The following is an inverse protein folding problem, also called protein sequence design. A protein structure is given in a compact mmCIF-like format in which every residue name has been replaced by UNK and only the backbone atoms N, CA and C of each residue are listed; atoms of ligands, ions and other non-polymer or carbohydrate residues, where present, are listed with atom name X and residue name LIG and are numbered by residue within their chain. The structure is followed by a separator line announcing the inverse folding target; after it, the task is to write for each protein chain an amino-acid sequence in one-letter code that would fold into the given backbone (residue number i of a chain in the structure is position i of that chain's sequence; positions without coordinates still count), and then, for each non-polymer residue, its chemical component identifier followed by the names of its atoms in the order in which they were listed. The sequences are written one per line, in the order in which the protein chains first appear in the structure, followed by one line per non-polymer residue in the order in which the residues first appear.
data_IF_956007909431
#
_entry.id   IF_956007909431
#
_cell.length_a   1.000
_cell.length_b   1.000
_cell.length_c   1.000
_cell.angle_alpha   90.00
_cell.angle_beta   90.00
_cell.angle_gamma   90.00
#
_symmetry.space_group_name_H-M   'P 1'
#
loop_
_entity.id
_entity.type
_entity.pdbx_description
1 polymer ?
#
# COMPACT_ATOMS: atom_id res chain seq x y z
N UNK A 1 25.38 -15.84 2.39
CA UNK A 1 24.69 -16.63 2.43
C UNK A 1 23.72 -16.83 4.00
N UNK A 2 22.19 -16.75 4.52
CA UNK A 2 21.47 -15.85 4.89
C UNK A 2 20.98 -14.90 4.50
N UNK A 3 19.97 -14.53 4.15
CA UNK A 3 18.96 -13.11 4.20
C UNK A 3 17.47 -13.88 4.57
N UNK A 4 17.53 -14.36 5.41
CA UNK A 4 15.64 -13.63 6.25
C UNK A 4 15.92 -12.52 6.83
N UNK A 5 14.96 -11.96 6.69
CA UNK A 5 15.06 -10.19 6.83
C UNK A 5 15.60 -10.29 7.99
N UNK A 6 16.52 -8.88 7.77
CA UNK A 6 17.29 -7.81 8.97
C UNK A 6 17.03 -8.60 9.91
N UNK A 7 17.36 -8.77 11.49
CA UNK A 7 16.79 -7.93 12.49
C UNK A 7 17.06 -6.75 12.62
N UNK A 8 16.43 -5.99 13.52
CA UNK A 8 16.41 -4.66 14.14
C UNK A 8 17.61 -3.89 14.24
N UNK A 9 18.70 -4.51 15.16
CA UNK A 9 19.77 -4.88 15.69
C UNK A 9 20.93 -4.71 14.44
N UNK A 10 20.86 -5.99 13.23
CA UNK A 10 21.59 -5.98 12.46
C UNK A 10 21.22 -4.96 11.32
N UNK A 11 20.26 -4.40 11.28
CA UNK A 11 20.14 -3.29 10.42
C UNK A 11 20.99 -1.89 11.27
N UNK A 12 20.33 -1.63 12.19
CA UNK A 12 21.15 -0.32 13.00
C UNK A 12 22.99 -0.78 12.87
N UNK A 13 23.30 -1.82 13.23
CA UNK A 13 24.89 -2.05 12.63
C UNK A 13 25.87 -1.52 11.09
N UNK A 14 24.87 -2.36 10.48
CA UNK A 14 24.90 -1.75 8.85
C UNK A 14 24.97 -0.57 9.03
N UNK A 15 23.85 0.16 9.20
CA UNK A 15 23.84 1.76 9.30
C UNK A 15 25.19 2.10 9.81
N UNK A 16 25.30 2.16 11.21
CA UNK A 16 26.39 2.18 11.51
C UNK A 16 27.77 2.35 10.96
N UNK A 17 28.10 1.44 10.19
CA UNK A 17 29.25 0.96 9.88
C UNK A 17 29.36 2.09 8.38
N UNK A 18 28.81 2.17 7.94
CA UNK A 18 28.44 2.61 6.52
C UNK A 18 27.86 3.92 6.56
N UNK A 19 27.65 4.70 7.55
CA UNK A 19 27.41 6.23 7.66
C UNK A 19 28.13 6.62 8.66
N UNK A 20 28.69 7.98 8.61
CA UNK A 20 29.04 8.50 10.29
C UNK A 20 28.19 9.44 10.99
N UNK A 21 28.15 8.83 11.99
CA UNK A 21 27.23 8.27 12.89
C UNK A 21 26.85 9.93 13.92
N UNK A 22 28.04 10.66 14.06
CA UNK A 22 27.72 12.16 14.01
C UNK A 22 26.54 13.02 13.14
N UNK A 23 25.99 12.48 12.26
CA UNK A 23 24.91 12.65 11.02
C UNK A 23 23.42 11.92 11.28
N UNK A 24 23.79 11.26 12.04
CA UNK A 24 22.08 10.36 12.72
C UNK A 24 21.98 10.56 13.59
N UNK A 25 20.60 11.39 13.98
CA UNK A 25 20.48 11.07 15.71
C UNK A 25 19.58 10.31 16.28
N UNK A 26 18.70 9.22 15.35
CA UNK A 26 18.35 8.03 15.54
C UNK A 26 17.69 7.36 14.61
N UNK A 27 17.55 6.47 14.18
CA UNK A 27 17.39 5.01 13.79
C UNK A 27 16.10 4.57 14.11
N UNK A 28 15.14 4.66 13.31
CA UNK A 28 13.49 3.62 13.35
C UNK A 28 13.38 3.20 12.53
N UNK A 29 11.94 2.65 12.58
CA UNK A 29 11.11 1.44 11.58
C UNK A 29 10.05 2.03 11.13
N UNK A 30 9.30 2.33 10.38
CA UNK A 30 7.71 3.00 10.27
C UNK A 30 7.49 1.69 9.08
N UNK A 31 6.35 0.81 9.56
CA UNK A 31 6.14 -0.28 8.59
C UNK A 31 7.19 -0.74 7.88
N UNK A 32 7.58 -1.32 6.31
CA UNK A 32 8.28 -1.94 5.68
C UNK A 32 9.86 -1.01 5.82
N UNK A 33 9.55 0.33 5.71
CA UNK A 33 10.70 1.61 5.56
C UNK A 33 11.54 1.30 6.96
N UNK A 34 12.51 1.90 6.61
CA UNK A 34 13.85 2.47 7.59
C UNK A 34 14.00 3.82 7.76
N UNK A 35 13.67 4.58 9.09
CA UNK A 35 13.97 5.34 8.98
C UNK A 35 15.42 6.49 9.59
N UNK A 36 16.26 7.02 9.15
CA UNK A 36 16.98 8.03 9.51
C UNK A 36 16.76 9.26 9.93
N UNK A 37 16.62 9.80 11.14
CA UNK A 37 16.83 10.89 12.17
C UNK A 37 18.18 11.56 11.60
N UNK A 38 18.42 12.92 10.61
CA UNK A 38 19.69 13.49 10.89
C UNK A 38 19.39 15.12 10.92
N UNK A 39 20.23 15.54 11.85
CA UNK A 39 20.64 17.12 12.11
C UNK A 39 21.54 17.31 11.04
N UNK A 40 21.67 16.97 10.09
CA UNK A 40 22.59 17.50 8.76
C UNK A 40 21.78 17.17 7.39
N UNK A 41 20.72 17.16 6.90
CA UNK A 41 20.08 16.71 5.86
C UNK A 41 20.97 16.97 4.70
N UNK A 42 21.73 18.24 4.67
CA UNK A 42 22.73 18.92 3.56
C UNK A 42 23.50 18.00 2.79
N UNK A 43 24.26 17.47 3.90
CA UNK A 43 25.12 16.13 4.01
C UNK A 43 24.35 14.85 3.29
N UNK A 44 23.51 14.86 3.38
CA UNK A 44 23.10 13.34 2.47
C UNK A 44 22.31 14.04 1.22
N UNK A 45 21.74 14.74 1.07
CA UNK A 45 21.27 15.39 0.33
C UNK A 45 22.88 15.48 -0.81
N UNK A 46 23.73 16.15 -0.65
CA UNK A 46 25.05 16.36 -1.02
C UNK A 46 25.52 14.78 -1.54
N UNK A 47 25.07 13.65 -0.89
CA UNK A 47 26.13 12.72 -0.89
C UNK A 47 24.68 10.95 -0.81
N UNK A 48 24.07 11.19 -1.66
CA UNK A 48 23.05 10.83 -2.49
C UNK A 48 23.26 9.75 -2.83
N UNK A 49 24.67 8.95 -3.11
CA UNK A 49 25.12 7.89 -3.44
C UNK A 49 25.21 6.87 -2.10
N UNK A 50 25.74 7.49 -1.29
CA UNK A 50 25.89 6.75 0.23
C UNK A 50 24.51 6.17 0.76
N UNK A 51 23.30 6.73 0.61
CA UNK A 51 21.79 6.18 0.62
C UNK A 51 21.37 5.78 -0.03
N UNK A 52 21.47 5.26 -1.34
CA UNK A 52 21.57 4.41 -2.50
C UNK A 52 22.29 3.14 -2.37
N UNK A 53 23.85 3.10 -1.86
CA UNK A 53 24.79 1.97 -1.59
C UNK A 53 23.83 1.56 -0.17
N UNK A 54 23.09 2.01 0.95
CA UNK A 54 23.00 1.59 2.21
C UNK A 54 21.04 1.13 1.54
N UNK A 55 20.95 1.50 0.79
CA UNK A 55 19.64 1.26 0.65
C UNK A 55 19.57 -0.16 -0.66
N UNK A 56 20.24 -0.39 -1.44
CA UNK A 56 21.13 -1.61 -2.03
C UNK A 56 21.36 -2.65 -1.00
N UNK A 57 22.21 -2.27 -0.02
CA UNK A 57 23.07 -3.16 0.89
C UNK A 57 21.91 -3.85 1.76
N UNK A 58 20.89 -3.08 2.34
CA UNK A 58 19.98 -3.44 3.40
C UNK A 58 18.42 -4.43 2.44
N UNK A 59 18.52 -3.47 1.16
CA UNK A 59 17.75 -4.04 0.05
C UNK A 59 16.48 -3.91 0.91
N UNK A 60 16.51 -2.82 1.13
CA UNK A 60 15.10 -1.94 2.11
C UNK A 60 14.54 -0.17 1.24
N UNK A 61 14.08 -0.13 1.30
CA UNK A 61 13.62 1.49 1.07
C UNK A 61 13.87 2.34 2.54
N UNK A 62 14.77 3.56 2.13
CA UNK A 62 15.45 3.84 3.22
C UNK A 62 14.83 5.62 2.99
N UNK A 63 14.03 5.81 4.29
CA UNK A 63 13.57 7.61 4.17
C UNK A 63 14.39 8.60 5.21
N UNK A 64 14.56 9.53 5.09
CA UNK A 64 15.72 10.44 5.29
C UNK A 64 14.47 11.68 6.10
N UNK A 65 14.61 11.96 7.19
CA UNK A 65 14.17 13.11 8.20
C UNK A 65 15.37 13.70 8.78
N UNK A 66 14.44 15.25 8.88
CA UNK A 66 15.18 16.01 9.55
C UNK A 66 14.90 16.00 11.04
N UNK A 67 15.68 15.89 12.12
CA UNK A 67 15.69 15.95 13.40
C UNK A 67 14.65 17.38 14.04
N UNK A 68 13.86 17.14 15.21
CA UNK A 68 13.11 18.40 15.63
C UNK A 68 13.78 19.43 15.63
N UNK A 69 14.83 19.61 16.29
CA UNK A 69 15.66 20.97 16.23
C UNK A 69 15.82 21.85 14.91
N UNK A 70 15.80 21.36 13.71
CA UNK A 70 16.35 21.41 12.95
C UNK A 70 15.00 22.29 11.43
N UNK A 71 13.95 21.60 12.20
CA UNK A 71 12.84 22.05 11.72
C UNK A 71 12.51 23.61 11.83
N UNK A 72 12.55 24.19 10.80
CA UNK A 72 12.11 25.72 10.71
C UNK A 72 10.41 25.45 11.03
N UNK A 73 9.87 26.87 11.55
CA UNK A 73 8.83 27.01 11.82
C UNK A 73 7.71 26.88 10.92
N UNK A 74 6.44 26.37 10.74
CA UNK A 74 5.78 26.12 9.53
C UNK A 74 5.15 28.01 8.77
N UNK A 75 5.05 28.53 9.54
CA UNK A 75 4.87 29.69 8.53
C UNK A 75 6.11 30.41 7.81
N UNK A 76 7.48 30.26 8.81
CA UNK A 76 8.62 30.73 7.96
C UNK A 76 9.20 29.63 7.26
N UNK A 77 8.46 28.70 7.25
CA UNK A 77 8.89 27.74 6.09
C UNK A 77 8.13 27.76 4.81
N UNK A 78 6.99 28.14 4.62
CA UNK A 78 5.50 28.29 4.12
C UNK A 78 6.19 29.49 2.93
N UNK A 79 6.63 30.70 3.75
CA UNK A 79 7.29 31.85 2.90
C UNK A 79 8.48 31.47 2.16
N UNK A 80 9.69 30.91 2.88
CA UNK A 80 10.38 30.16 2.02
C UNK A 80 10.26 29.53 0.59
N UNK A 81 9.12 28.57 0.88
CA UNK A 81 8.62 27.87 0.23
C UNK A 81 7.73 28.25 -1.43
N UNK A 82 7.07 29.33 -1.31
CA UNK A 82 6.31 30.29 -2.18
C UNK A 82 7.64 31.30 -2.80
N UNK A 83 8.71 31.66 -2.27
CA UNK A 83 9.96 32.36 -2.56
C UNK A 83 10.99 31.11 -3.12
N UNK A 84 10.71 30.13 -2.64
CA UNK A 84 11.84 29.25 -4.10
C UNK A 84 10.74 28.99 -4.95
N UNK A 85 9.97 28.49 -5.28
CA UNK A 85 9.03 27.63 -6.09
C UNK A 85 8.82 29.00 -7.01
N UNK A 86 8.69 28.91 -8.12
CA UNK A 86 8.08 29.99 -9.33
C UNK A 86 6.83 29.96 -9.22
N UNK A 87 6.13 31.02 -9.41
CA UNK A 87 4.67 31.27 -9.15
C UNK A 87 4.17 30.93 -10.66
N UNK A 88 5.13 30.00 -11.50
CA UNK A 88 4.30 29.42 -12.93
C UNK A 88 4.30 28.33 -12.81
N UNK A 89 4.26 27.62 -11.27
CA UNK A 89 4.19 26.29 -10.88
C UNK A 89 2.39 26.56 -10.41
N UNK A 90 1.72 26.95 -10.13
CA UNK A 90 0.95 27.35 -9.86
C UNK A 90 0.40 26.36 -8.18
N UNK A 91 0.80 26.84 -7.15
CA UNK A 91 0.72 25.98 -6.19
C UNK A 91 -0.74 26.43 -5.58
N UNK A 92 -1.42 25.53 -5.88
CA UNK A 92 -2.84 25.16 -5.27
C UNK A 92 -2.86 24.72 -3.37
N UNK A 93 -1.82 24.81 -2.78
CA UNK A 93 -1.85 24.18 -1.61
C UNK A 93 -0.75 23.57 -0.73
N UNK A 94 -0.35 24.14 0.49
CA UNK A 94 0.88 23.77 1.06
C UNK A 94 0.69 23.15 2.17
N UNK A 95 0.31 21.90 2.49
CA UNK A 95 0.29 21.36 4.11
C UNK A 95 1.77 20.69 4.48
N UNK A 96 1.36 20.64 6.20
CA UNK A 96 2.66 20.33 7.31
C UNK A 96 2.07 19.11 7.78
N UNK A 97 3.18 18.00 7.70
CA UNK A 97 2.81 16.92 8.61
C UNK A 97 4.03 17.29 9.61
N UNK A 98 4.24 17.88 10.71
CA UNK A 98 5.11 17.95 11.58
C UNK A 98 5.34 16.25 12.28
N UNK A 99 4.80 14.89 12.25
CA UNK A 99 4.73 14.03 13.39
C UNK A 99 6.04 13.14 11.91
N UNK A 100 5.89 12.85 10.44
CA UNK A 100 6.75 12.62 9.80
C UNK A 100 7.29 13.86 9.19
N UNK A 101 7.48 14.93 9.41
CA UNK A 101 8.91 16.07 9.12
C UNK A 101 8.44 16.46 7.77
N UNK A 102 7.57 16.54 7.12
CA UNK A 102 6.84 16.36 5.60
C UNK A 102 6.81 17.64 5.54
N UNK A 103 6.26 18.55 4.23
CA UNK A 103 5.44 19.25 3.45
C UNK A 103 5.03 18.63 2.43
N UNK A 104 3.76 18.97 1.89
CA UNK A 104 3.04 18.28 1.09
C UNK A 104 2.53 19.58 0.35
N UNK A 105 3.14 19.79 -0.90
CA UNK A 105 3.38 21.08 -1.42
C UNK A 105 2.42 20.04 -3.26
N UNK A 106 1.04 20.69 -3.57
CA UNK A 106 0.07 20.73 -4.27
C UNK A 106 0.15 22.15 -5.22
N UNK A 107 0.57 21.08 -6.47
CA UNK A 107 0.79 22.32 -7.68
C UNK A 107 0.38 21.86 -9.05
N UNK A 108 0.01 22.65 -9.84
CA UNK A 108 -0.51 22.33 -11.12
C UNK A 108 0.51 21.61 -12.18
N UNK A 109 1.98 22.44 -12.18
CA UNK A 109 3.28 22.20 -12.82
C UNK A 109 4.59 22.02 -11.80
N UNK A 110 4.29 20.30 -11.41
CA UNK A 110 4.80 19.79 -10.84
C UNK A 110 6.83 20.02 -11.24
N UNK A 111 7.33 20.10 -12.36
CA UNK A 111 8.46 20.27 -12.89
C UNK A 111 8.88 21.06 -12.26
N UNK A 112 8.04 22.62 -12.62
CA UNK A 112 8.63 23.55 -11.61
C UNK A 112 9.00 23.36 -10.51
N UNK A 113 8.64 22.84 -9.57
CA UNK A 113 8.86 22.30 -7.96
C UNK A 113 9.49 22.03 -7.88
N UNK A 114 9.73 20.54 -8.89
CA UNK A 114 11.05 19.39 -8.58
C UNK A 114 12.35 20.66 -8.93
N UNK A 115 12.46 21.44 -9.93
CA UNK A 115 13.46 21.77 -10.61
C UNK A 115 14.44 20.93 -11.41
N UNK A 116 15.42 21.76 -11.94
CA UNK A 116 16.09 20.80 -12.77
C UNK A 116 16.89 19.63 -11.93
N UNK A 117 16.53 18.26 -12.21
CA UNK A 117 17.18 16.74 -11.69
C UNK A 117 17.06 17.49 -10.10
N UNK A 118 16.02 17.99 -9.38
CA UNK A 118 15.45 17.94 -8.29
C UNK A 118 16.20 19.24 -6.96
N UNK A 119 17.00 19.70 -8.08
CA UNK A 119 17.38 21.07 -6.80
C UNK A 119 16.31 22.15 -6.27
N UNK A 120 15.39 22.08 -6.43
CA UNK A 120 14.46 22.61 -6.14
C UNK A 120 14.05 22.10 -4.91
N UNK A 121 13.86 21.18 -4.78
CA UNK A 121 13.29 20.10 -3.72
C UNK A 121 14.75 19.98 -2.62
N UNK A 122 15.78 20.00 -3.43
CA UNK A 122 16.69 19.94 -2.43
C UNK A 122 17.16 20.90 -1.54
N UNK A 123 16.60 22.63 -2.53
CA UNK A 123 17.14 23.58 -1.66
C UNK A 123 16.11 24.22 -0.85
N UNK A 124 14.57 23.12 -1.16
CA UNK A 124 13.34 23.71 0.25
C UNK A 124 13.51 22.60 1.82
N UNK A 125 14.41 21.28 1.38
CA UNK A 125 14.80 20.51 2.51
C UNK A 125 16.23 21.04 3.39
N UNK A 126 16.80 21.65 2.55
CA UNK A 126 18.28 22.41 3.01
C UNK A 126 17.81 23.40 3.59
N UNK A 127 17.19 24.59 3.52
CA UNK A 127 16.69 25.57 4.08
C UNK A 127 15.69 25.51 5.34
N UNK A 128 14.67 24.58 5.07
CA UNK A 128 13.61 24.93 5.83
C UNK A 128 13.68 23.83 6.86
N UNK A 129 14.23 22.37 6.60
CA UNK A 129 14.62 20.97 7.30
C UNK A 129 13.21 20.23 6.70
N UNK A 130 12.23 20.57 6.10
CA UNK A 130 11.18 19.75 5.74
C UNK A 130 11.51 18.89 4.66
N UNK A 131 10.61 17.65 4.71
CA UNK A 131 11.03 16.62 3.53
C UNK A 131 9.58 17.25 2.51
N UNK A 132 9.99 17.71 1.54
CA UNK A 132 8.87 18.28 0.38
C UNK A 132 8.51 16.99 -0.25
N UNK A 133 7.29 16.73 -0.22
CA UNK A 133 6.59 15.77 -0.96
C UNK A 133 5.11 16.41 -1.75
N UNK A 134 5.76 16.01 -3.05
CA UNK A 134 4.75 16.44 -4.55
C UNK A 134 2.73 16.07 -4.75
N UNK A 135 1.99 16.60 -4.62
CA UNK A 135 0.94 16.38 -4.82
C UNK A 135 0.68 17.06 -6.09
N UNK A 136 0.28 16.66 -7.26
CA UNK A 136 -0.10 17.11 -8.73
C UNK A 136 -1.87 17.26 -8.09
N UNK A 137 -2.09 18.70 -8.81
CA UNK A 137 -3.48 19.17 -8.65
C UNK A 137 -4.53 18.19 -9.71
N UNK A 138 -5.71 17.32 -9.87
CA UNK A 138 -6.10 16.50 -10.21
C UNK A 138 -6.70 17.17 -11.50
N UNK A 139 -6.92 16.78 -12.52
CA UNK A 139 -8.13 17.80 -13.63
C UNK A 139 -9.17 18.03 -12.99
N UNK A 140 -9.85 17.22 -12.01
CA UNK A 140 -10.89 16.52 -11.44
C UNK A 140 -11.08 15.86 -9.71
N UNK A 141 -11.23 17.35 -9.23
CA UNK A 141 -11.11 17.09 -7.90
C UNK A 141 -12.01 15.88 -7.22
N UNK A 142 -11.25 15.03 -6.22
CA UNK A 142 -12.15 13.95 -6.00
C UNK A 142 -12.63 13.86 -4.15
N UNK A 143 -13.49 14.51 -3.27
CA UNK A 143 -14.11 14.68 -2.02
C UNK A 143 -13.41 13.19 -1.34
N UNK A 144 -13.22 11.85 -1.87
CA UNK A 144 -12.66 10.75 -1.28
C UNK A 144 -11.05 10.99 -0.55
N UNK A 145 -10.64 11.48 -1.97
CA UNK A 145 -9.35 11.94 -2.18
C UNK A 145 -8.99 12.81 -0.75
N UNK A 146 -9.87 13.75 -0.68
CA UNK A 146 -9.51 14.78 -0.10
C UNK A 146 -10.27 14.62 1.81
N UNK A 147 -11.00 13.57 1.69
CA UNK A 147 -10.91 13.08 3.13
C UNK A 147 -10.04 12.04 3.82
N UNK A 148 -9.36 11.05 2.32
CA UNK A 148 -9.05 10.59 2.92
C UNK A 148 -7.66 11.43 3.47
N UNK A 149 -6.84 11.76 2.82
CA UNK A 149 -5.53 13.16 3.37
C UNK A 149 -5.95 13.66 4.55
N UNK A 150 -7.36 14.43 4.91
CA UNK A 150 -7.36 14.82 6.02
C UNK A 150 -7.43 13.99 6.76
N UNK A 151 -8.03 12.80 6.92
CA UNK A 151 -8.31 11.66 7.90
C UNK A 151 -7.19 11.30 8.23
N UNK A 152 -5.74 11.53 7.45
CA UNK A 152 -4.68 10.99 7.43
C UNK A 152 -3.63 11.53 8.35
N UNK A 153 -3.70 13.29 8.10
CA UNK A 153 -3.08 14.13 8.54
C UNK A 153 -3.64 14.41 9.91
N UNK A 154 -5.15 14.32 10.58
CA UNK A 154 -5.70 14.65 11.61
C UNK A 154 -5.25 13.22 12.36
N UNK A 155 -4.82 12.09 11.93
CA UNK A 155 -4.45 11.18 12.80
C UNK A 155 -3.11 10.52 12.71
N UNK A 156 -2.20 11.69 11.83
CA UNK A 156 -0.66 11.10 11.56
C UNK A 156 0.13 11.03 12.83
N UNK A 157 -0.08 11.29 14.55
CA UNK A 157 0.83 10.91 15.30
C UNK A 157 0.15 9.13 15.24
N UNK A 158 -1.33 9.04 15.76
CA UNK A 158 -1.23 7.54 15.78
C UNK A 158 -0.84 6.95 14.75
N UNK A 159 -1.15 7.21 13.77
CA UNK A 159 -0.18 6.92 12.57
C UNK A 159 0.83 6.60 12.67
N UNK A 160 2.10 7.32 12.81
CA UNK A 160 3.57 6.70 12.92
C UNK A 160 3.46 5.65 14.11
N UNK A 161 2.71 5.78 15.21
CA UNK A 161 2.95 4.99 16.19
C UNK A 161 2.83 3.15 15.80
N UNK A 162 1.81 3.66 15.07
CA UNK A 162 1.10 2.23 14.40
C UNK A 162 2.43 1.96 13.42
N UNK A 163 2.84 2.59 12.58
CA UNK A 163 4.22 2.28 11.70
C UNK A 163 5.31 2.04 12.42
N UNK A 164 5.49 2.15 13.53
CA UNK A 164 6.85 2.17 14.53
C UNK A 164 6.31 0.63 15.00
N UNK A 165 5.24 0.79 15.39
CA UNK A 165 4.80 -1.32 16.47
C UNK A 165 4.88 -2.39 14.67
N UNK A 166 4.14 -1.78 13.47
CA UNK A 166 4.80 -2.52 12.61
C UNK A 166 5.77 -2.82 12.58
N UNK A 167 6.78 -2.22 12.09
CA UNK A 167 8.30 -2.12 11.69
C UNK A 167 9.08 -2.79 12.83
N UNK A 168 8.37 -2.58 13.90
CA UNK A 168 9.02 -3.80 14.85
C UNK A 168 8.40 -5.13 14.81
N UNK A 169 7.42 -5.27 14.46
CA UNK A 169 7.01 -6.71 14.32
C UNK A 169 7.17 -7.32 13.12
N UNK A 170 7.62 -6.61 12.02
CA UNK A 170 8.54 -7.10 11.00
C UNK A 170 9.88 -7.56 11.21
N UNK A 171 10.67 -6.46 11.61
CA UNK A 171 11.79 -7.12 11.82
C UNK A 171 12.53 -7.44 13.45
N UNK A 172 11.53 -7.89 14.19
CA UNK A 172 11.68 -8.98 14.96
C UNK A 172 12.44 -10.03 14.64
N UNK A 173 13.24 -10.82 15.62
CA UNK A 173 13.95 -12.23 16.02
C UNK A 173 12.75 -13.37 15.26
N UNK A 174 13.06 -14.28 13.85
CA UNK A 174 12.08 -15.12 14.05
C UNK A 174 12.12 -16.24 15.25
N UNK A 175 10.99 -16.62 15.56
CA UNK A 175 10.66 -17.74 16.62
C UNK A 175 11.19 -19.30 15.71
N UNK A 176 10.55 -19.44 14.58
CA UNK A 176 10.71 -20.87 13.81
C UNK A 176 11.53 -20.51 12.77
N UNK A 177 12.56 -21.57 12.49
CA UNK A 177 13.03 -22.12 11.05
C UNK A 177 11.39 -22.25 10.12
N UNK A 178 11.28 -21.40 8.89
CA UNK A 178 10.24 -21.91 7.85
C UNK A 178 10.37 -22.99 6.91
N UNK A 179 9.81 -24.08 7.32
CA UNK A 179 10.22 -25.39 7.04
C UNK A 179 8.86 -26.03 6.11
N UNK A 180 7.65 -25.13 6.37
CA UNK A 180 6.24 -25.55 5.33
C UNK A 180 5.34 -24.34 5.29
N UNK A 181 4.58 -24.06 4.18
CA UNK A 181 4.12 -23.07 3.75
C UNK A 181 2.45 -23.91 3.54
N UNK A 182 1.02 -23.09 4.08
CA UNK A 182 0.35 -23.95 3.53
C UNK A 182 -0.81 -22.60 3.49
N UNK A 183 -1.92 -22.71 2.56
CA UNK A 183 -2.88 -21.58 1.74
C UNK A 183 -3.79 -22.52 2.39
N UNK A 184 -4.80 -21.66 2.89
CA UNK A 184 -6.55 -22.32 3.98
C UNK A 184 -7.42 -21.15 2.63
N UNK A 185 -8.45 -21.56 1.73
CA UNK A 185 -9.06 -20.86 1.22
C UNK A 185 -10.38 -20.33 2.17
N UNK A 186 -10.95 -19.39 2.56
CA UNK A 186 -11.99 -19.24 3.74
C UNK A 186 -13.06 -18.65 3.09
N UNK A 187 -12.92 -18.48 1.57
CA UNK A 187 -13.86 -17.89 0.50
C UNK A 187 -13.41 -17.67 -0.71
N UNK A 188 -14.20 -17.53 -1.81
CA UNK A 188 -14.12 -17.77 -2.98
C UNK A 188 -13.28 -18.59 -4.17
N UNK A 189 -13.16 -20.00 -3.52
CA UNK A 189 -12.77 -20.91 -3.91
C UNK A 189 -13.91 -21.58 -4.24
N UNK A 190 -14.33 -22.56 -5.91
CA UNK A 190 -15.47 -22.61 -6.49
C UNK A 190 -16.59 -21.92 -6.38
N UNK A 191 -16.31 -20.65 -5.98
CA UNK A 191 -17.22 -19.74 -6.14
C UNK A 191 -16.87 -18.79 -6.54
N UNK A 192 -17.28 -17.08 -7.06
CA UNK A 192 -17.08 -16.11 -7.46
C UNK A 192 -18.44 -15.29 -6.20
N UNK A 193 -16.81 -14.32 -4.97
CA UNK A 193 -17.36 -13.75 -3.84
C UNK A 193 -16.63 -13.89 -3.28
N UNK A 194 -16.94 -12.60 -2.14
CA UNK A 194 -15.62 -13.75 -0.79
C UNK A 194 -14.32 -13.90 -0.63
N UNK A 195 -13.80 -13.25 -1.74
CA UNK A 195 -12.29 -14.00 -1.94
C UNK A 195 -11.73 -13.34 -0.84
N UNK A 196 -11.03 -14.82 -0.17
CA UNK A 196 -10.09 -14.43 1.16
C UNK A 196 -9.27 -15.69 1.24
N UNK A 197 -8.15 -15.71 1.60
CA UNK A 197 -7.07 -16.69 1.64
C UNK A 197 -6.23 -16.44 2.43
N UNK A 198 -5.60 -17.47 3.72
CA UNK A 198 -5.18 -17.54 4.65
C UNK A 198 -3.76 -18.13 4.21
N UNK A 199 -2.82 -17.40 4.32
CA UNK A 199 -1.45 -18.08 3.88
C UNK A 199 -0.46 -17.88 5.37
N UNK A 200 0.35 -19.50 5.65
CA UNK A 200 0.50 -19.37 7.12
C UNK A 200 2.15 -20.33 7.04
N UNK A 201 2.63 -19.78 7.77
CA UNK A 201 4.02 -20.41 8.01
C UNK A 201 4.51 -20.59 9.58
N UNK A 202 5.34 -21.25 9.65
CA UNK A 202 5.51 -21.64 11.06
C UNK A 202 5.92 -20.18 11.94
N UNK A 203 6.00 -18.91 11.19
CA UNK A 203 6.42 -17.94 11.90
C UNK A 203 5.31 -16.90 11.82
N UNK A 204 4.24 -17.03 10.77
CA UNK A 204 3.36 -16.01 9.83
C UNK A 204 1.87 -16.19 9.83
N UNK A 205 1.23 -15.51 9.77
CA UNK A 205 0.07 -15.78 9.16
C UNK A 205 -0.36 -14.22 8.34
N UNK A 206 -0.57 -14.32 7.45
CA UNK A 206 -1.02 -13.58 5.72
C UNK A 206 -1.94 -13.97 5.70
N UNK A 207 -3.70 -12.82 5.54
CA UNK A 207 -4.63 -12.71 4.63
C UNK A 207 -4.22 -11.73 3.42
N UNK A 208 -5.11 -12.40 2.41
CA UNK A 208 -5.03 -11.89 1.08
C UNK A 208 -6.36 -11.65 1.12
N UNK A 209 -6.90 -10.71 0.67
CA UNK A 209 -7.91 -10.46 0.76
C UNK A 209 -9.22 -10.21 1.75
N UNK A 210 -10.55 -9.92 1.67
CA UNK A 210 -11.91 -10.25 2.73
C UNK A 210 -12.51 -9.85 2.29
N UNK A 211 -13.48 -10.00 1.25
CA UNK A 211 -14.96 -9.64 0.59
C UNK A 211 -16.02 -9.95 0.90
N UNK A 212 -16.97 -9.51 0.15
CA UNK A 212 -18.18 -9.71 0.49
C UNK A 212 -18.38 -10.75 -0.54
N UNK A 213 -19.67 -11.40 -0.49
CA UNK A 213 -20.37 -11.96 -1.84
C UNK A 213 -21.62 -10.85 -2.16
N UNK A 214 -21.96 -10.16 -2.57
CA UNK A 214 -22.81 -9.39 -2.88
C UNK A 214 -24.15 -10.42 -3.51
N UNK A 215 -24.10 -11.00 -4.39
CA UNK A 215 -25.15 -11.90 -4.41
C UNK A 215 -25.73 -12.69 -3.66
N UNK A 216 -25.07 -12.75 -2.56
CA UNK A 216 -25.84 -13.86 -1.60
C UNK A 216 -26.65 -13.51 -0.84
N UNK A 217 -27.73 -14.29 -0.65
CA UNK A 217 -28.82 -13.98 -0.13
C UNK A 217 -28.88 -14.69 1.56
N UNK A 218 -28.09 -15.61 1.66
CA UNK A 218 -28.03 -16.52 2.88
C UNK A 218 -26.75 -16.03 3.77
N UNK A 219 -26.37 -17.17 4.43
CA UNK A 219 -25.21 -16.96 5.46
C UNK A 219 -23.85 -16.58 4.66
N UNK A 220 -23.95 -16.59 3.47
CA UNK A 220 -22.81 -16.92 2.77
C UNK A 220 -22.09 -16.27 2.30
N UNK A 221 -23.15 -14.77 2.87
CA UNK A 221 -22.24 -13.53 2.34
C UNK A 221 -20.46 -13.22 2.84
N UNK A 222 -19.88 -13.97 3.67
CA UNK A 222 -18.73 -13.41 4.40
C UNK A 222 -17.68 -14.92 4.12
N UNK A 223 -16.16 -14.69 4.25
CA UNK A 223 -15.74 -15.47 4.34
C UNK A 223 -15.77 -16.80 5.96
N UNK A 224 -15.44 -17.57 5.77
CA UNK A 224 -15.52 -18.11 7.16
C UNK A 224 -14.13 -18.05 8.10
N UNK A 225 -13.66 -17.24 8.62
CA UNK A 225 -12.77 -16.70 9.40
C UNK A 225 -12.71 -18.01 10.78
N UNK A 226 -14.03 -18.85 11.02
CA UNK A 226 -14.04 -19.63 11.90
C UNK A 226 -13.05 -20.96 11.71
N UNK A 227 -12.74 -20.95 10.64
CA UNK A 227 -11.59 -22.21 9.97
C UNK A 227 -10.24 -21.95 9.99
N UNK A 228 -10.18 -20.54 9.84
CA UNK A 228 -8.47 -20.32 10.83
C UNK A 228 -7.88 -21.24 11.77
N UNK A 229 -8.83 -21.13 13.01
CA UNK A 229 -8.55 -21.04 14.17
C UNK A 229 -7.73 -20.37 14.85
N UNK A 230 -7.69 -18.88 14.45
CA UNK A 230 -6.48 -18.37 14.86
C UNK A 230 -7.28 -16.76 15.81
N UNK A 231 -6.88 -16.49 16.74
CA UNK A 231 -7.11 -15.33 17.46
C UNK A 231 -6.50 -14.11 17.09
N UNK A 232 -7.46 -13.15 15.98
CA UNK A 232 -7.11 -11.93 15.54
C UNK A 232 -5.90 -11.45 15.40
N UNK A 233 -5.54 -11.06 16.79
CA UNK A 233 -4.49 -10.61 17.12
C UNK A 233 -2.75 -11.47 16.43
N UNK A 234 -2.83 -12.53 16.31
CA UNK A 234 -1.86 -13.38 16.15
C UNK A 234 -2.00 -12.88 14.06
N UNK A 235 -2.81 -12.58 13.44
CA UNK A 235 -2.61 -12.12 11.84
C UNK A 235 -1.64 -11.10 12.02
N UNK A 236 -0.77 -11.35 11.03
CA UNK A 236 0.42 -10.35 11.23
C UNK A 236 -0.11 -9.28 9.54
N UNK A 237 -0.64 -9.21 8.74
CA UNK A 237 -0.45 -9.04 7.92
C UNK A 237 -1.92 -9.14 6.87
N UNK A 238 -2.58 -8.15 6.08
CA UNK A 238 -3.62 -8.39 5.54
C UNK A 238 -3.48 -7.84 3.88
N UNK A 239 -3.45 -8.33 2.58
CA UNK A 239 -3.19 -8.03 1.61
C UNK A 239 -4.25 -7.29 0.55
N UNK A 240 -4.53 -6.91 0.27
CA UNK A 240 -5.50 -6.27 -1.09
C UNK A 240 -5.13 -6.53 -2.21
N UNK A 241 -6.08 -7.26 -3.10
CA UNK A 241 -5.47 -6.92 -4.63
C UNK A 241 -5.95 -6.10 -5.28
N UNK A 242 -7.06 -5.66 -5.02
CA UNK A 242 -8.34 -4.62 -5.86
C UNK A 242 -9.46 -4.17 -5.38
N UNK A 243 -9.94 -3.01 -5.45
CA UNK A 243 -10.82 -2.60 -4.68
C UNK A 243 -12.34 -2.81 -4.91
N UNK A 244 -12.47 -4.55 -5.66
CA UNK A 244 -13.91 -4.76 -5.48
C UNK A 244 -14.24 -5.48 -4.01
N UNK A 245 -15.51 -4.85 -4.08
CA UNK A 245 -15.87 -5.55 -2.85
C UNK A 245 -15.94 -7.00 -2.23
N UNK A 246 -15.93 -7.65 -3.24
CA UNK A 246 -15.78 -9.17 -2.92
C UNK A 246 -14.38 -9.85 -2.80
N UNK A 247 -13.20 -9.07 -3.18
CA UNK A 247 -12.38 -8.60 -2.58
C UNK A 247 -11.59 -7.76 -1.10
N UNK A 248 -12.40 -6.69 -1.34
CA UNK A 248 -12.03 -5.90 0.31
C UNK A 248 -13.17 -5.56 0.95
N UNK A 249 -14.31 -6.09 0.32
CA UNK A 249 -15.52 -5.43 0.94
C UNK A 249 -15.79 -5.76 3.01
N UNK A 250 -15.35 -6.97 3.28
CA UNK A 250 -15.78 -7.56 4.77
C UNK A 250 -14.20 -7.22 5.28
N UNK A 251 -13.22 -6.08 4.75
CA UNK A 251 -12.24 -5.68 6.11
C UNK A 251 -12.57 -4.92 6.67
N UNK A 252 -13.67 -4.35 6.88
CA UNK A 252 -13.67 -3.56 7.99
C UNK A 252 -14.29 -4.02 9.28
N UNK A 253 -14.80 -5.27 9.26
CA UNK A 253 -14.94 -5.86 10.19
C UNK A 253 -13.71 -6.56 11.06
N UNK A 254 -13.24 -6.88 10.15
CA UNK A 254 -11.57 -7.43 11.26
C UNK A 254 -10.93 -6.41 12.19
N UNK A 255 -11.48 -4.85 11.87
CA UNK A 255 -11.25 -4.38 12.89
C UNK A 255 -11.87 -3.38 13.83
N UNK A 256 -13.03 -4.10 13.79
CA UNK A 256 -14.51 -3.88 14.35
C UNK A 256 -14.24 -4.87 15.84
N UNK A 257 -13.82 -6.25 15.42
CA UNK A 257 -13.21 -7.19 16.49
C UNK A 257 -11.57 -7.15 16.63
N UNK A 258 -10.85 -6.55 16.35
CA UNK A 258 -9.78 -5.96 16.83
C UNK A 258 -8.54 -6.16 16.70
N UNK A 259 -8.50 -6.40 15.00
CA UNK A 259 -6.93 -6.09 14.69
C UNK A 259 -6.65 -5.28 14.13
N UNK A 260 -5.15 -4.87 15.01
CA UNK A 260 -4.58 -3.68 14.80
C UNK A 260 -3.14 -3.70 14.03
N UNK A 261 -3.10 -4.99 12.56
CA UNK A 261 -2.00 -5.22 12.08
C UNK A 261 -2.12 -4.15 10.59
N UNK A 262 -1.41 -4.11 9.83
CA UNK A 262 -1.34 -3.27 8.17
C UNK A 262 -2.53 -4.11 7.77
N UNK A 263 -2.73 -3.02 6.69
CA UNK A 263 -3.38 -3.47 5.41
C UNK A 263 -2.01 -3.41 4.33
N UNK A 264 -1.95 -3.77 3.34
CA UNK A 264 -0.97 -3.72 2.06
C UNK A 264 -1.87 -3.63 0.87
N UNK A 265 -2.27 -2.52 -0.27
CA UNK A 265 -2.34 -2.45 -1.23
C UNK A 265 -1.38 -1.30 -2.09
N UNK A 266 -2.16 -1.03 -3.33
CA UNK A 266 -2.10 -0.03 -4.00
C UNK A 266 -1.98 1.46 -3.67
N UNK A 267 -1.81 2.46 -4.08
CA UNK A 267 -3.04 3.46 -3.58
C UNK A 267 -3.75 3.65 -4.10
N UNK A 268 -4.10 3.92 -5.34
CA UNK A 268 -5.47 3.76 -5.87
C UNK A 268 -6.46 2.86 -5.05
N UNK A 269 -6.10 1.32 -5.26
CA UNK A 269 -6.77 0.09 -4.47
C UNK A 269 -7.34 0.79 -3.11
N UNK A 270 -6.16 1.91 -2.25
CA UNK A 270 -6.56 2.27 -0.88
C UNK A 270 -7.88 2.89 -1.10
N UNK A 271 -7.87 4.37 -2.37
CA UNK A 271 -8.91 4.97 -2.25
C UNK A 271 -10.12 4.88 -3.14
N UNK A 272 -10.36 3.51 -3.85
CA UNK A 272 -11.40 2.99 -4.28
C UNK A 272 -11.79 2.43 -3.33
N UNK A 273 -10.85 1.60 -2.24
CA UNK A 273 -11.88 0.41 -1.76
C UNK A 273 -12.53 1.41 -0.47
N UNK A 274 -12.29 2.53 -0.07
CA UNK A 274 -12.54 3.43 0.93
C UNK A 274 -14.36 3.99 0.45
N UNK A 275 -13.87 4.10 -1.18
CA UNK A 275 -15.00 4.96 -1.66
C UNK A 275 -16.34 4.06 -1.95
N UNK A 276 -15.71 2.40 -2.22
CA UNK A 276 -17.02 1.55 -2.13
C UNK A 276 -17.30 0.81 -1.14
N UNK A 277 -16.59 0.73 -0.18
CA UNK A 277 -17.02 0.43 1.27
C UNK A 277 -17.62 1.02 2.03
N UNK A 278 -17.89 2.43 1.75
CA UNK A 278 -18.79 3.74 2.52
C UNK A 278 -20.08 3.52 1.89
N UNK A 279 -20.04 3.54 0.42
CA UNK A 279 -21.27 3.41 -0.55
C UNK A 279 -21.96 2.30 -0.20
N UNK A 280 -20.92 1.01 -0.11
CA UNK A 280 -22.12 -0.22 0.24
C UNK A 280 -22.74 -0.33 1.63
N UNK A 281 -22.24 0.60 2.52
CA UNK A 281 -22.96 0.97 3.99
C UNK A 281 -24.42 1.45 3.49
N UNK A 282 -24.21 3.25 3.00
CA UNK A 282 -25.58 3.41 2.53
C UNK A 282 -26.45 2.95 1.76
N UNK A 283 -25.93 2.00 0.73
CA UNK A 283 -27.22 1.37 -0.24
C UNK A 283 -28.02 -0.07 0.85
N UNK A 284 -26.58 -0.76 1.73
CA UNK A 284 -26.88 -1.68 2.54
C UNK A 284 -28.21 -1.20 3.83
N UNK A 285 -28.04 -0.14 4.17
CA UNK A 285 -28.87 0.89 5.37
C UNK A 285 -30.15 1.36 4.58
N UNK A 286 -30.07 1.58 2.98
CA UNK A 286 -31.57 1.99 2.09
C UNK A 286 -32.12 0.65 1.96
N UNK A 287 -31.74 -0.59 1.74
CA UNK A 287 -32.17 -1.53 1.52
C UNK A 287 -32.37 -2.57 2.16
N UNK A 288 -32.49 -2.62 3.55
CA UNK A 288 -32.72 -2.87 4.93
C UNK A 288 -31.35 -4.39 5.14
N UNK A 289 -30.28 -3.86 4.62
CA UNK A 289 -29.41 -5.43 4.80
C UNK A 289 -28.02 -5.15 5.26
N UNK A 290 -27.71 -5.04 6.56
CA UNK A 290 -27.46 -4.29 7.10
C UNK A 290 -26.15 -5.44 7.60
N UNK A 291 -24.89 -4.35 6.94
CA UNK A 291 -23.48 -4.58 6.84
C UNK A 291 -23.00 -4.78 8.70
N UNK A 292 -22.08 -5.66 8.63
CA UNK A 292 -21.65 -6.00 10.23
C UNK A 292 -20.27 -5.34 10.78
N UNK A 293 -20.19 -3.74 10.01
CA UNK A 293 -19.37 -2.75 10.65
C UNK A 293 -19.93 -1.65 10.08
N UNK A 294 -19.97 -0.32 10.59
CA UNK A 294 -19.78 1.13 10.24
C UNK A 294 -19.10 1.99 9.41
N UNK A 295 -19.58 3.12 9.08
CA UNK A 295 -18.28 3.85 8.93
C UNK A 295 -16.76 4.20 9.63
N UNK A 296 -17.25 4.03 10.74
CA UNK A 296 -16.12 4.19 12.20
C UNK A 296 -15.03 3.55 12.09
N UNK A 297 -15.83 1.87 11.50
CA UNK A 297 -14.32 1.17 11.45
C UNK A 297 -13.89 1.35 10.22
N UNK A 298 -14.25 1.73 9.04
CA UNK A 298 -13.62 1.72 7.47
C UNK A 298 -12.84 3.48 7.91
N UNK A 299 -13.11 4.38 8.47
CA UNK A 299 -12.46 5.44 9.07
C UNK A 299 -10.97 4.75 10.07
N UNK A 300 -11.13 3.83 11.66
CA UNK A 300 -10.46 2.83 11.67
C UNK A 300 -9.07 2.42 10.75
N UNK A 301 -9.66 2.05 10.21
CA UNK A 301 -9.10 0.55 8.88
C UNK A 301 -7.72 1.68 8.48
N UNK A 302 -7.89 2.89 7.53
CA UNK A 302 -7.37 3.47 7.02
C UNK A 302 -6.26 3.89 7.77
N UNK A 303 -5.95 4.30 8.70
CA UNK A 303 -4.60 4.39 9.81
C UNK A 303 -3.73 2.93 9.02
N UNK A 304 -4.38 1.98 9.38
CA UNK A 304 -3.32 0.78 9.65
C UNK A 304 -3.07 0.81 7.99
N UNK A 305 -3.84 1.11 6.55
CA UNK A 305 -3.44 0.83 5.92
C UNK A 305 -2.12 1.50 5.12
N UNK A 306 -1.14 0.78 4.72
CA UNK A 306 0.41 0.84 4.00
C UNK A 306 0.33 0.78 2.23
N UNK A 307 0.27 1.77 1.60
CA UNK A 307 0.40 1.72 0.57
C UNK A 307 1.99 1.04 -0.16
N UNK A 308 2.00 0.79 -1.36
CA UNK A 308 3.34 0.10 -2.30
C UNK A 308 2.86 0.55 -3.52
N UNK A 309 3.98 0.71 -3.94
CA UNK A 309 4.25 1.22 -5.77
C UNK A 309 4.27 -0.42 -5.98
N UNK A 310 3.46 -0.21 -7.53
CA UNK A 310 4.62 -1.79 -8.22
C UNK A 310 5.92 -2.03 -8.44
N UNK A 311 5.82 -2.98 -8.27
CA UNK A 311 7.65 -3.39 -8.01
C UNK A 311 8.35 -2.77 -7.04
N UNK A 312 7.55 -2.27 -5.86
CA UNK A 312 8.38 -2.14 -4.61
C UNK A 312 8.15 -3.55 -3.78
N UNK A 313 9.86 -3.41 -3.54
CA UNK A 313 9.63 -4.85 -2.32
C UNK A 313 9.70 -4.80 -1.03
N UNK A 314 8.54 -5.33 -0.34
CA UNK A 314 8.58 -4.77 0.97
C UNK A 314 8.41 -5.96 1.82
N UNK A 315 9.43 -6.28 3.10
CA UNK A 315 9.33 -7.23 3.81
C UNK A 315 7.90 -6.55 5.04
N UNK A 316 7.18 -7.94 5.16
CA UNK A 316 5.31 -7.72 5.41
C UNK A 316 5.48 -8.83 7.04
N UNK A 317 6.36 -9.41 6.99
CA UNK A 317 6.63 -9.93 8.37
C UNK A 317 7.61 -10.58 8.40
N UNK A 318 8.75 -11.48 9.62
CA UNK A 318 9.89 -11.70 9.32
C UNK A 318 10.67 -12.84 8.45
N UNK A 319 9.65 -13.12 7.92
CA UNK A 319 9.85 -14.62 6.74
C UNK A 319 9.19 -13.99 5.05
N UNK A 320 8.52 -13.60 5.18
CA UNK A 320 7.88 -12.70 3.98
C UNK A 320 8.48 -11.96 3.16
N UNK A 321 8.35 -11.60 2.57
CA UNK A 321 8.23 -10.12 1.26
C UNK A 321 7.60 -10.33 -0.06
N UNK A 322 6.87 -9.27 -0.20
CA UNK A 322 5.49 -8.75 -0.90
C UNK A 322 6.22 -8.04 -1.81
N UNK A 323 6.21 -8.34 -3.40
CA UNK A 323 5.74 -8.01 -4.02
C UNK A 323 4.62 -7.47 -5.14
N UNK A 324 4.34 -5.99 -5.34
CA UNK A 324 2.77 -5.57 -6.18
C UNK A 324 2.92 -5.53 -7.68
N UNK A 325 2.66 -6.36 -8.72
CA UNK A 325 2.45 -6.13 -9.74
C UNK A 325 1.05 -5.78 -10.34
N UNK A 326 1.02 -5.06 -12.25
CA UNK A 326 0.15 -4.60 -12.44
C UNK A 326 -0.89 -5.97 -13.06
N UNK A 327 -2.02 -6.07 -12.48
CA UNK A 327 -3.26 -6.91 -12.91
C UNK A 327 -4.04 -6.74 -14.31
N UNK A 328 -3.79 -5.65 -14.65
CA UNK A 328 -4.79 -4.99 -15.69
C UNK A 328 -6.16 -4.86 -15.69
N UNK A 329 -6.59 -5.23 -14.60
CA UNK A 329 -8.46 -5.46 -14.16
C UNK A 329 -8.93 -4.16 -13.84
N UNK A 330 -8.63 -3.16 -13.04
CA UNK A 330 -9.39 -1.61 -12.68
C UNK A 330 -7.98 -1.06 -12.03
N UNK A 331 -8.21 0.00 -11.79
CA UNK A 331 -7.07 0.90 -10.94
C UNK A 331 -6.51 0.70 -9.98
N UNK A 332 -5.32 0.41 -10.33
CA UNK A 332 -4.08 -0.30 -9.17
C UNK A 332 -4.89 -1.48 -8.70
N UNK A 333 -4.64 -2.35 -9.67
CA UNK A 333 -5.24 -4.00 -9.12
C UNK A 333 -4.29 -4.55 -9.37
N UNK A 334 -3.74 -5.18 -8.43
CA UNK A 334 -2.09 -5.73 -7.98
C UNK A 334 -2.51 -7.81 -8.54
N UNK A 335 -1.40 -8.19 -8.72
CA UNK A 335 -0.95 -9.38 -8.91
C UNK A 335 -0.07 -9.57 -7.42
N UNK A 336 -0.40 -10.05 -6.26
CA UNK A 336 0.36 -10.59 -5.57
C UNK A 336 2.29 -11.45 -5.31
N UNK A 337 3.11 -11.06 -5.11
CA UNK A 337 4.15 -11.87 -5.36
C UNK A 337 4.33 -12.23 -3.80
N UNK A 338 4.27 -13.16 -3.70
CA UNK A 338 5.01 -13.74 -2.03
C UNK A 338 6.46 -14.54 -1.85
N UNK A 339 7.08 -13.99 -1.84
CA UNK A 339 8.77 -14.31 -1.40
C UNK A 339 8.72 -14.96 0.07
N UNK A 340 8.09 -16.34 0.21
CA UNK A 340 8.42 -16.96 1.37
C UNK A 340 10.15 -17.34 1.69
N UNK A 341 10.47 -17.39 3.16
CA UNK A 341 11.82 -17.43 3.60
C UNK A 341 12.69 -17.02 3.12
N UNK A 342 14.13 -17.35 2.80
CA UNK A 342 14.84 -17.47 1.90
C UNK A 342 14.90 -17.93 0.36
N UNK A 343 13.78 -17.74 -0.12
CA UNK A 343 13.29 -18.07 -1.19
C UNK A 343 13.05 -19.83 -0.92
N UNK A 344 12.47 -20.30 0.02
CA UNK A 344 12.20 -21.47 0.17
C UNK A 344 10.65 -22.08 -0.87
N UNK A 345 9.74 -20.90 -0.98
CA UNK A 345 8.72 -21.08 -1.54
C UNK A 345 8.16 -19.90 -2.26
N UNK A 346 7.99 -19.11 -3.32
CA UNK A 346 7.43 -18.23 -4.07
C UNK A 346 5.90 -18.46 -4.63
N UNK A 347 5.08 -17.75 -3.75
CA UNK A 347 3.70 -17.94 -4.50
C UNK A 347 3.32 -16.42 -4.95
N UNK A 348 2.50 -16.97 -6.37
CA UNK A 348 1.84 -15.77 -7.21
C UNK A 348 0.18 -16.43 -7.04
N UNK A 349 -0.22 -15.01 -6.31
CA UNK A 349 -2.24 -15.10 -6.21
C UNK A 349 -2.41 -13.79 -7.45
N UNK A 350 -3.02 -14.19 -8.57
CA UNK A 350 -3.04 -12.98 -9.41
C UNK A 350 -4.31 -11.85 -8.71
N UNK A 351 -5.34 -12.24 -7.75
CA UNK A 351 -6.74 -11.58 -7.53
C UNK A 351 -7.10 -11.97 -8.95
N UNK A 352 -8.51 -10.90 -9.64
CA UNK A 352 -8.91 -10.78 -10.91
C UNK A 352 -7.67 -9.79 -11.57
N UNK A 353 -7.58 -10.64 -12.53
CA UNK A 353 -6.27 -9.46 -13.44
C UNK A 353 -6.99 -9.66 -15.63
N UNK A 354 -6.61 -9.18 -16.01
CA UNK A 354 -6.76 -9.05 -17.68
C UNK A 354 -5.56 -9.10 -17.99
N UNK A 355 -5.50 -10.34 -18.87
CA UNK A 355 -3.72 -10.65 -19.96
C UNK A 355 -3.68 -9.99 -21.07
N UNK A 356 -4.62 -8.39 -21.25
CA UNK A 356 -4.41 -7.93 -22.60
C UNK A 356 -4.79 -6.67 -22.23
N UNK A 357 -3.73 -5.41 -23.13
CA UNK A 357 -4.52 -3.86 -23.07
C UNK A 357 -6.04 -3.98 -23.27
N UNK A 358 -6.42 -2.83 -22.47
CA UNK A 358 -7.52 -2.57 -22.41
C UNK A 358 -7.65 -0.56 -23.15
N UNK A 359 -8.62 -0.13 -22.41
CA UNK A 359 -8.32 1.46 -23.16
C UNK A 359 -7.57 2.19 -22.23
N UNK A 360 -7.62 1.68 -20.64
CA UNK A 360 -7.43 2.02 -19.68
C UNK A 360 -6.01 1.87 -18.86
N UNK A 361 -5.61 0.33 -19.30
CA UNK A 361 -5.01 -0.65 -18.11
C UNK A 361 -3.84 -1.11 -19.76
N UNK A 362 -2.43 -1.66 -19.16
CA UNK A 362 -1.85 -2.34 -19.75
C UNK A 362 -2.48 -3.67 -19.28
N UNK A 363 -2.03 -4.58 -19.89
CA UNK A 363 -1.87 -5.98 -19.56
C UNK A 363 -1.46 -6.40 -18.39
N UNK A 364 -1.83 -7.69 -17.79
CA UNK A 364 -1.44 -8.24 -16.61
C UNK A 364 -0.10 -8.87 -16.41
N UNK A 365 0.79 -8.32 -15.44
CA UNK A 365 2.39 -8.89 -15.44
C UNK A 365 2.32 -10.16 -15.59
N UNK A 366 3.08 -10.72 -16.65
CA UNK A 366 3.41 -12.64 -16.65
C UNK A 366 5.26 -12.71 -16.03
N UNK A 367 6.13 -11.63 -15.64
CA UNK A 367 7.22 -11.58 -15.52
C UNK A 367 7.45 -11.89 -14.11
N UNK A 368 7.85 -12.40 -13.38
CA UNK A 368 8.36 -13.09 -11.91
C UNK A 368 9.48 -13.40 -11.75
N UNK A 369 10.66 -13.07 -10.64
CA UNK A 369 11.73 -13.42 -10.33
C UNK A 369 12.04 -15.31 -10.21
N UNK A 370 10.92 -15.77 -9.27
CA UNK A 370 10.60 -16.85 -9.15
C UNK A 370 9.22 -17.34 -8.91
N UNK A 371 8.43 -18.62 -9.05
CA UNK A 371 7.31 -19.40 -9.07
C UNK A 371 6.65 -20.36 -8.82
N UNK A 372 7.10 -20.78 -7.36
CA UNK A 372 6.32 -22.58 -7.58
C UNK A 372 5.14 -22.58 -7.41
N UNK A 373 4.38 -21.76 -7.01
CA UNK A 373 2.68 -21.59 -6.99
C UNK A 373 1.74 -20.94 -7.14
N UNK A 374 0.98 -20.40 -8.42
CA UNK A 374 0.11 -19.89 -9.19
C UNK A 374 -1.30 -20.15 -8.46
N UNK A 375 -1.99 -19.34 -7.96
CA UNK A 375 -3.03 -18.98 -7.59
C UNK A 375 -3.85 -18.43 -8.43
N UNK A 376 -4.74 -18.50 -9.59
CA UNK A 376 -4.91 -17.84 -10.58
C UNK A 376 -6.67 -17.44 -10.28
N UNK A 377 -7.12 -16.53 -10.91
CA UNK A 377 -8.60 -16.52 -10.64
C UNK A 377 -9.37 -17.75 -12.06
N UNK A 378 -10.51 -17.97 -11.83
CA UNK A 378 -10.84 -18.77 -12.98
C UNK A 378 -12.52 -18.15 -13.38
N UNK A 379 -12.70 -17.03 -13.63
CA UNK A 379 -14.47 -16.15 -13.72
C UNK A 379 -14.62 -16.77 -15.01
N UNK A 380 -13.79 -16.93 -16.12
CA UNK A 380 -14.12 -17.08 -17.42
C UNK A 380 -13.31 -18.89 -17.73
N UNK A 381 -13.18 -19.76 -16.42
CA UNK A 381 -12.29 -20.46 -16.83
C UNK A 381 -12.54 -21.82 -17.42
N UNK A 382 -14.78 -21.71 -17.69
CA UNK A 382 -15.22 -22.44 -18.72
C UNK A 382 -14.78 -23.04 -20.32
N UNK A 383 -14.95 -23.62 -20.96
CA UNK A 383 -14.36 -24.27 -22.08
C UNK A 383 -15.13 -23.35 -23.29
N UNK A 384 -16.07 -23.00 -22.74
CA UNK A 384 -16.97 -21.63 -23.86
C UNK A 384 -17.02 -20.54 -23.32
N UNK A 385 -16.13 -19.69 -22.14
CA UNK A 385 -16.22 -18.81 -22.03
C UNK A 385 -15.16 -18.01 -22.44
N UNK A 386 -15.50 -18.16 -23.91
CA UNK A 386 -14.62 -17.28 -24.80
C UNK A 386 -14.99 -15.99 -24.98
N UNK A 387 -14.26 -14.76 -24.22
CA UNK A 387 -15.24 -13.20 -24.86
C UNK A 387 -14.75 -13.01 -26.35
N UNK A 388 -16.01 -12.18 -26.78
CA UNK A 388 -15.28 -11.31 -28.08
C UNK A 388 -14.28 -10.29 -28.19
N UNK A 389 -14.22 -9.96 -29.19
CA UNK A 389 -12.59 -9.84 -29.52
C UNK A 389 -13.78 -8.12 -28.90
N UNK A 390 -12.45 -7.13 -28.49
CA UNK A 390 -13.03 -5.60 -27.78
C UNK A 390 -13.64 -5.13 -29.19
N UNK A 391 -12.92 -4.75 -30.32
CA UNK A 391 -13.62 -4.43 -31.07
C UNK A 391 -15.18 -4.77 -31.94
N UNK A 392 -14.98 -5.74 -31.98
CA UNK A 392 -16.53 -6.27 -32.65
C UNK A 392 -17.42 -6.02 -31.32
N UNK A 393 -17.59 -6.30 -30.16
CA UNK A 393 -18.14 -6.11 -28.41
C UNK A 393 -18.41 -4.35 -28.64
N UNK A 394 -17.56 -3.60 -28.89
CA UNK A 394 -17.98 -1.99 -29.52
C UNK A 394 -18.72 -1.59 -30.77
N UNK A 395 -18.21 -2.36 -31.59
CA UNK A 395 -19.30 -2.13 -33.06
C UNK A 395 -20.56 -2.84 -32.31
N UNK A 396 -20.99 -3.74 -31.29
CA UNK A 396 -21.82 -4.49 -31.08
C UNK A 396 -22.85 -3.95 -29.88
N UNK A 397 -22.10 -3.00 -29.28
CA UNK A 397 -22.00 -1.47 -28.33
C UNK A 397 -23.21 -0.52 -29.23
N UNK A 398 -22.30 0.27 -29.86
CA UNK A 398 -22.82 1.32 -30.74
C UNK A 398 -24.08 0.57 -30.99
N UNK A 399 -24.25 -0.42 -32.11
CA UNK A 399 -25.26 -0.85 -33.03
C UNK A 399 -26.42 -0.93 -31.95
N UNK A 400 -26.70 -1.69 -31.29
CA UNK A 400 -27.28 -1.73 -29.54
C UNK A 400 -28.09 -0.23 -29.75
N UNK A 401 -26.86 0.33 -29.07
CA UNK A 401 -27.41 2.17 -28.60
C UNK A 401 -28.43 2.88 -30.16
N UNK A 402 -27.79 2.57 -31.49
CA UNK A 402 -28.35 3.09 -32.55
C UNK A 402 -30.16 2.40 -32.61
N UNK A 403 -29.93 1.22 -32.73
CA UNK A 403 -31.39 0.67 -32.65
C UNK A 403 -32.40 0.83 -31.57
N UNK A 404 -32.09 1.16 -30.73
CA UNK A 404 -32.62 2.04 -29.09
C UNK A 404 -32.78 3.25 -28.96
N UNK A 405 -31.98 4.16 -29.57
CA UNK A 405 -32.31 5.97 -29.65
C UNK A 405 -32.17 6.25 -31.20
#
# INVERSE_FOLDING_TARGET
MEVSSLEFREIKRIIEKNIPMEKIDKIDLEGPKVVLYTNDIEFFIDNDNEIRNLATLLKKRIILRSSADKLMDVESARKIILGIVPEEANISGIEFDPNFKEVYIEAEKLGLVIGKHGQTLDEIAKKTGWIPKLLRKPPIESETIRGIRKSLFESSDKRLRILQRVGKRIYRKPTSTCDWVRITPLGGAREVGRSCFLLQTPESNVLIDCGINTAATNNNRFPDLRATKLEIENLDAIIISHAHLDHCGFLPYLYKYGYKGPIYCTEPTRDLMLLLQLDAIEVSEREDKELPFSSNEIKKMLKYVITLDYNEVADITPDMRLTLYNAGHILGSAIVHLHVGDGLHNIVYTGDMKFGDTRLLEAANYEFPRVETLIIESTYGGRYDTQPNRRDAEKELINTIKETV
#
